data_IF_370978472205
#
_entry.id   IF_370978472205
#
_cell.length_a   1.000
_cell.length_b   1.000
_cell.length_c   1.000
_cell.angle_alpha   90.00
_cell.angle_beta   90.00
_cell.angle_gamma   90.00
#
_symmetry.space_group_name_H-M   'P 1'
#
loop_
_entity.id
_entity.type
_entity.pdbx_description
1 polymer ?
#
# COMPACT_ATOMS: atom_id res chain seq x y z
N UNK A 1 58.52 43.46 -8.58
CA UNK A 1 57.82 42.30 -7.50
C UNK A 1 56.43 42.17 -7.48
N UNK A 2 55.86 41.42 -8.50
CA UNK A 2 54.56 41.45 -8.39
C UNK A 2 53.53 40.39 -7.31
N UNK A 3 52.69 40.98 -6.36
CA UNK A 3 51.84 40.04 -5.23
C UNK A 3 50.78 39.46 -5.95
N UNK A 4 50.67 38.02 -6.53
CA UNK A 4 49.17 37.84 -6.67
C UNK A 4 49.25 36.89 -4.81
N UNK A 5 48.05 37.64 -3.98
CA UNK A 5 46.88 37.41 -3.47
C UNK A 5 46.42 36.09 -4.15
N UNK A 6 46.60 34.78 -3.62
CA UNK A 6 45.66 33.88 -4.08
C UNK A 6 44.30 33.59 -3.15
N UNK A 7 43.18 34.00 -3.79
CA UNK A 7 41.34 34.15 -3.36
C UNK A 7 41.73 33.16 -3.17
N UNK A 8 41.44 32.36 -2.07
CA UNK A 8 40.95 31.09 -1.54
C UNK A 8 39.26 31.03 -1.76
N UNK A 9 38.85 30.40 -2.60
CA UNK A 9 37.39 29.93 -2.87
C UNK A 9 36.46 29.42 -1.72
N UNK A 10 35.65 30.19 -1.00
CA UNK A 10 34.86 29.46 -0.23
C UNK A 10 34.11 28.20 -1.06
N UNK A 11 34.60 26.90 -1.08
CA UNK A 11 33.56 25.76 -1.51
C UNK A 11 32.15 26.60 -0.60
N UNK A 12 31.48 26.15 -1.46
CA UNK A 12 29.96 26.71 -1.22
C UNK A 12 29.62 25.34 -0.26
N UNK A 13 29.39 24.95 1.04
CA UNK A 13 29.32 23.95 1.69
C UNK A 13 28.07 23.38 1.39
N UNK A 14 28.19 22.02 0.99
CA UNK A 14 27.11 21.06 0.35
C UNK A 14 25.90 21.15 1.38
N UNK A 15 24.66 21.53 0.84
CA UNK A 15 23.38 21.65 1.21
C UNK A 15 23.71 20.63 2.21
N UNK A 16 22.79 20.14 3.57
CA UNK A 16 22.18 19.64 4.87
C UNK A 16 22.17 18.17 3.60
N UNK A 17 22.70 17.36 3.88
CA UNK A 17 21.96 15.86 3.24
C UNK A 17 20.81 15.41 3.82
N UNK A 18 19.80 15.84 3.78
CA UNK A 18 18.36 15.85 4.23
C UNK A 18 18.04 14.26 4.64
N UNK A 19 18.27 13.47 5.97
CA UNK A 19 17.75 12.68 6.38
C UNK A 19 16.04 11.74 5.87
N UNK A 20 16.63 11.22 4.70
CA UNK A 20 15.63 10.23 4.15
C UNK A 20 14.44 10.00 4.95
N UNK A 21 14.96 9.52 5.75
CA UNK A 21 13.91 8.75 6.74
C UNK A 21 12.90 10.07 7.61
N UNK A 22 13.34 11.01 7.89
CA UNK A 22 12.34 12.91 8.23
C UNK A 22 11.76 12.89 7.20
N UNK A 23 12.59 13.10 6.22
CA UNK A 23 11.77 13.32 4.66
C UNK A 23 10.35 12.78 4.70
N UNK A 24 11.17 10.79 4.47
CA UNK A 24 9.23 10.17 4.46
C UNK A 24 8.51 10.58 5.26
N UNK A 25 8.67 10.84 6.96
CA UNK A 25 7.97 11.40 7.93
C UNK A 25 7.05 12.58 7.45
N UNK A 26 8.19 13.64 7.24
CA UNK A 26 7.45 14.82 6.79
C UNK A 26 6.34 14.64 5.75
N UNK A 27 6.87 14.02 4.91
CA UNK A 27 5.75 13.94 3.48
C UNK A 27 4.98 13.28 3.85
N UNK A 28 5.02 11.85 4.88
CA UNK A 28 3.41 11.62 5.32
C UNK A 28 2.85 12.81 5.80
N UNK A 29 3.09 13.28 6.57
CA UNK A 29 2.62 14.47 7.39
C UNK A 29 1.99 15.23 6.33
N UNK A 30 2.77 15.82 5.86
CA UNK A 30 1.95 16.65 4.80
C UNK A 30 1.11 16.19 3.83
N UNK A 31 0.64 14.37 3.38
CA UNK A 31 -0.11 13.98 2.65
C UNK A 31 -1.48 13.94 3.50
N UNK A 32 -1.37 13.36 4.89
CA UNK A 32 -2.00 13.50 6.04
C UNK A 32 -2.98 15.02 5.77
N UNK A 33 -2.29 16.26 6.08
CA UNK A 33 -2.67 17.79 6.12
C UNK A 33 -3.51 18.01 5.25
N UNK A 34 -2.90 17.50 3.75
CA UNK A 34 -3.70 18.07 2.23
C UNK A 34 -5.20 16.95 2.30
N UNK A 35 -5.64 15.52 2.74
CA UNK A 35 -6.05 15.23 3.17
C UNK A 35 -7.55 15.62 4.53
N UNK A 36 -6.93 15.96 5.67
CA UNK A 36 -7.67 16.88 6.31
C UNK A 36 -8.37 18.56 5.53
N UNK A 37 -7.55 19.03 5.00
CA UNK A 37 -8.14 20.27 4.33
C UNK A 37 -8.95 20.25 3.55
N UNK A 38 -8.97 18.84 2.63
CA UNK A 38 -10.49 18.30 2.39
C UNK A 38 -11.50 17.91 3.10
N UNK A 39 -11.48 17.39 3.95
CA UNK A 39 -12.15 17.11 5.09
C UNK A 39 -13.01 18.14 5.60
N UNK A 40 -11.85 19.14 5.99
CA UNK A 40 -12.48 20.76 6.44
C UNK A 40 -13.40 21.54 5.84
N UNK A 41 -13.03 21.57 4.22
CA UNK A 41 -13.46 22.63 3.64
C UNK A 41 -14.42 22.07 2.45
N UNK A 42 -14.65 20.99 2.54
CA UNK A 42 -15.78 19.85 2.00
C UNK A 42 -17.33 20.64 1.98
N UNK A 43 -17.54 21.07 1.22
CA UNK A 43 -19.53 21.14 1.21
C UNK A 43 -20.24 19.91 1.70
N UNK A 44 -20.87 20.24 3.12
CA UNK A 44 -21.41 19.12 3.49
C UNK A 44 -22.28 18.25 2.43
N UNK A 45 -22.85 18.70 1.73
CA UNK A 45 -23.80 18.30 0.30
C UNK A 45 -23.27 17.38 -0.55
N UNK A 46 -22.13 17.91 -0.96
CA UNK A 46 -20.90 16.80 -1.29
C UNK A 46 -20.50 15.57 -0.70
N UNK A 47 -20.28 15.67 0.51
CA UNK A 47 -20.09 14.33 1.36
C UNK A 47 -20.55 13.03 0.53
N UNK A 48 -21.95 12.88 0.61
CA UNK A 48 -22.66 12.12 -0.04
C UNK A 48 -23.12 11.76 -1.61
N UNK A 49 -22.82 13.24 -2.27
CA UNK A 49 -23.64 13.41 -3.50
C UNK A 49 -23.02 12.39 -4.80
N UNK A 50 -23.62 11.97 -5.38
CA UNK A 50 -23.56 10.85 -6.47
C UNK A 50 -22.83 12.08 -8.03
N UNK A 51 -21.39 11.81 -8.49
CA UNK A 51 -21.60 12.60 -9.70
C UNK A 51 -22.69 11.93 -10.54
N UNK A 52 -23.38 13.07 -11.57
CA UNK A 52 -24.01 12.93 -13.00
C UNK A 52 -23.40 11.86 -13.58
N UNK A 53 -23.95 10.71 -14.08
CA UNK A 53 -23.48 9.73 -15.29
C UNK A 53 -22.66 8.60 -14.49
N UNK A 54 -21.95 8.57 -13.27
CA UNK A 54 -21.22 7.72 -12.53
C UNK A 54 -21.96 6.91 -11.54
N UNK A 55 -21.30 5.64 -11.25
CA UNK A 55 -22.13 4.38 -10.36
C UNK A 55 -20.29 4.72 -9.17
N UNK A 56 -19.81 5.90 -9.73
CA UNK A 56 -18.42 6.21 -8.62
C UNK A 56 -18.54 6.41 -7.13
N UNK A 57 -17.40 5.91 -6.10
CA UNK A 57 -17.33 6.03 -5.07
C UNK A 57 -18.00 7.29 -4.32
N UNK A 58 -18.60 7.68 -3.49
CA UNK A 58 -18.85 8.73 -3.03
C UNK A 58 -17.62 9.58 -2.28
N UNK A 59 -17.44 10.67 -1.98
CA UNK A 59 -16.86 11.21 -0.95
C UNK A 59 -15.90 10.70 0.32
N UNK A 60 -17.88 10.48 0.87
CA UNK A 60 -17.80 9.43 2.44
C UNK A 60 -16.85 7.84 2.30
N UNK A 61 -17.04 7.81 0.68
CA UNK A 61 -16.97 5.77 0.56
C UNK A 61 -15.38 5.70 0.42
N UNK A 62 -14.87 6.76 -0.21
CA UNK A 62 -13.37 7.15 -0.24
C UNK A 62 -12.63 7.18 0.95
N UNK A 63 -13.23 8.26 1.53
CA UNK A 63 -12.60 8.36 2.95
C UNK A 63 -12.75 7.49 4.32
N UNK A 64 -13.70 7.08 4.07
CA UNK A 64 -14.15 5.91 4.65
C UNK A 64 -13.23 4.14 4.77
N UNK A 65 -13.00 4.12 2.85
CA UNK A 65 -12.03 2.91 2.46
C UNK A 65 -10.27 3.44 3.04
N UNK A 66 -9.94 4.89 2.91
CA UNK A 66 -8.69 5.01 2.73
C UNK A 66 -8.42 4.93 4.40
N UNK A 67 -8.99 5.23 5.16
CA UNK A 67 -8.80 5.31 6.76
C UNK A 67 -9.27 3.60 7.12
N UNK A 68 -10.35 2.92 6.57
CA UNK A 68 -10.15 1.40 6.96
C UNK A 68 -8.84 0.37 6.52
N UNK A 69 -7.75 1.20 5.49
CA UNK A 69 -6.96 0.44 4.91
C UNK A 69 -5.88 0.76 6.22
N UNK A 70 -5.84 2.14 6.21
CA UNK A 70 -4.77 2.51 7.59
C UNK A 70 -4.83 1.68 8.64
N UNK A 71 -6.01 0.94 9.13
CA UNK A 71 -6.37 0.52 10.13
C UNK A 71 -5.88 -1.51 10.00
N UNK A 72 -6.04 -1.61 8.62
CA UNK A 72 -5.19 -2.85 8.45
C UNK A 72 -4.10 -2.94 8.26
N UNK A 73 -3.54 -2.24 7.74
CA UNK A 73 -1.99 -1.70 7.72
C UNK A 73 -1.31 -1.87 9.38
N UNK A 74 -1.73 -1.20 10.03
CA UNK A 74 -1.87 -1.36 11.64
C UNK A 74 -1.82 -2.79 12.22
N UNK A 75 -3.41 -3.06 11.93
CA UNK A 75 -3.16 -4.43 12.17
C UNK A 75 -2.66 -5.24 11.97
N UNK A 76 -2.01 -5.43 10.63
CA UNK A 76 -1.55 -6.51 10.17
C UNK A 76 0.64 -6.50 10.50
N UNK A 77 1.01 -5.06 10.65
CA UNK A 77 2.10 -4.45 10.32
C UNK A 77 2.41 -4.07 11.54
N UNK A 78 2.14 -3.95 12.35
CA UNK A 78 2.08 -2.95 14.14
C UNK A 78 0.73 -3.50 15.07
N UNK A 79 0.57 -4.48 15.34
CA UNK A 79 -0.39 -5.10 15.85
C UNK A 79 -0.74 -4.25 17.59
N UNK A 80 0.70 -4.01 17.86
CA UNK A 80 0.86 -2.90 18.85
C UNK A 80 0.48 -1.80 19.34
N UNK A 81 -0.21 -1.21 17.85
CA UNK A 81 -0.74 0.17 17.80
C UNK A 81 -2.06 -0.43 17.64
N UNK A 82 -3.03 0.09 18.47
CA UNK A 82 -4.03 -0.45 18.75
C UNK A 82 -5.42 0.43 17.53
N UNK A 83 -5.39 -0.36 16.18
CA UNK A 83 -6.31 0.31 15.53
C UNK A 83 -7.85 1.15 15.56
N UNK A 84 -8.22 2.45 15.42
CA UNK A 84 -9.13 2.46 15.59
C UNK A 84 -10.22 1.83 14.64
N UNK A 85 -11.43 2.07 16.09
CA UNK A 85 -12.70 1.51 14.62
C UNK A 85 -12.62 1.99 13.81
N UNK A 86 -12.86 0.57 12.34
CA UNK A 86 -13.24 1.39 10.95
C UNK A 86 -15.01 1.69 10.84
N UNK A 87 -14.64 2.50 9.89
CA UNK A 87 -15.60 3.08 9.38
C UNK A 87 -16.51 2.38 8.43
N UNK A 88 -18.25 2.85 8.86
CA UNK A 88 -19.11 1.98 7.81
C UNK A 88 -19.04 3.19 6.61
N UNK A 89 -18.48 2.40 5.24
CA UNK A 89 -18.74 3.34 4.27
C UNK A 89 -19.97 3.83 3.83
N UNK A 90 -21.23 3.90 4.15
CA UNK A 90 -22.54 3.92 3.60
C UNK A 90 -23.14 5.04 5.24
N UNK A 91 -22.68 4.62 6.31
CA UNK A 91 -23.06 5.37 7.16
C UNK A 91 -22.48 6.84 8.01
N UNK A 92 -21.05 7.09 8.04
CA UNK A 92 -19.95 7.30 8.14
C UNK A 92 -20.37 9.24 8.25
N UNK A 93 -20.50 9.75 8.91
CA UNK A 93 -20.65 11.53 8.80
C UNK A 93 -19.35 11.63 8.27
N UNK A 94 -19.03 13.10 7.60
CA UNK A 94 -17.84 13.99 7.61
C UNK A 94 -17.39 14.13 8.68
N UNK A 95 -17.42 14.38 9.56
CA UNK A 95 -17.30 14.39 10.92
C UNK A 95 -16.36 13.50 11.86
N UNK A 96 -17.08 12.29 11.75
CA UNK A 96 -16.88 11.15 12.00
C UNK A 96 -15.66 10.65 11.59
N UNK A 97 -15.59 11.09 9.91
CA UNK A 97 -14.76 10.59 9.32
C UNK A 97 -13.11 11.30 9.30
N UNK A 98 -13.44 12.71 9.98
CA UNK A 98 -12.30 13.66 9.96
C UNK A 98 -11.29 13.17 11.43
N UNK A 99 -12.48 12.81 12.25
CA UNK A 99 -11.42 12.49 13.61
C UNK A 99 -10.94 11.18 13.60
N UNK A 100 -11.52 9.71 13.09
CA UNK A 100 -10.95 8.79 12.63
C UNK A 100 -9.90 8.80 11.83
N UNK A 101 -9.73 9.83 10.82
CA UNK A 101 -9.09 9.55 10.31
C UNK A 101 -7.34 10.49 10.87
N UNK A 102 -7.87 11.59 11.40
CA UNK A 102 -6.45 11.80 12.14
C UNK A 102 -6.08 10.96 13.20
N UNK A 103 -6.92 10.33 13.64
CA UNK A 103 -6.65 9.24 14.85
C UNK A 103 -5.50 8.19 14.08
N UNK A 104 -6.10 7.47 12.70
CA UNK A 104 -5.07 6.22 12.34
C UNK A 104 -3.92 7.41 11.66
N UNK A 105 -3.95 8.76 11.48
CA UNK A 105 -2.59 8.89 10.73
C UNK A 105 -1.71 9.34 11.78
N UNK A 106 -1.61 9.26 12.81
CA UNK A 106 -1.12 9.49 14.15
C UNK A 106 -0.31 8.19 14.38
N UNK A 107 -1.36 7.05 14.16
CA UNK A 107 -0.63 6.02 14.37
C UNK A 107 0.14 5.24 13.27
N UNK A 108 -0.35 6.09 11.93
CA UNK A 108 0.55 5.10 10.67
C UNK A 108 1.47 5.94 10.64
N UNK A 109 2.00 7.19 11.11
CA UNK A 109 3.06 8.02 11.42
C UNK A 109 3.90 7.66 12.78
N UNK A 110 3.29 6.65 13.74
CA UNK A 110 4.21 5.67 14.41
C UNK A 110 4.79 4.77 14.02
N UNK A 111 3.68 3.99 12.96
CA UNK A 111 4.31 2.50 12.38
C UNK A 111 5.55 2.67 11.64
N UNK A 112 5.09 4.13 11.05
CA UNK A 112 6.33 4.81 9.64
C UNK A 112 7.70 4.48 10.38
N UNK A 113 7.72 5.45 11.69
CA UNK A 113 8.66 5.87 12.25
C UNK A 113 9.85 4.61 12.85
N UNK A 114 8.45 3.91 13.20
CA UNK A 114 9.50 2.67 13.94
C UNK A 114 9.91 1.47 12.66
N UNK A 115 9.42 1.22 11.80
CA UNK A 115 9.55 0.71 10.21
C UNK A 115 10.86 1.33 9.85
N UNK A 116 10.70 2.91 9.50
CA UNK A 116 12.24 2.99 8.87
C UNK A 116 13.27 3.15 10.10
N UNK A 117 13.31 3.20 11.18
CA UNK A 117 14.14 3.06 12.76
C UNK A 117 15.16 2.18 11.98
N UNK A 118 16.70 2.15 12.64
CA UNK A 118 17.82 0.76 11.82
C UNK A 118 17.34 -0.24 12.79
N UNK A 119 16.87 0.03 14.30
CA UNK A 119 16.65 -1.56 15.00
C UNK A 119 14.79 -0.86 15.56
N UNK A 120 14.35 -0.50 14.27
CA UNK A 120 12.81 -0.74 14.48
C UNK A 120 12.14 -1.58 14.65
N UNK A 121 11.20 -2.09 15.24
CA UNK A 121 10.01 -3.22 15.77
C UNK A 121 9.44 -3.69 14.38
N UNK A 122 9.37 -3.08 13.18
CA UNK A 122 8.37 -3.12 12.30
C UNK A 122 9.35 -3.40 11.22
N UNK A 123 9.75 -5.38 11.41
CA UNK A 123 10.20 -5.70 9.77
C UNK A 123 9.94 -5.99 8.75
N UNK A 124 8.26 -5.78 8.19
CA UNK A 124 7.77 -6.69 7.20
C UNK A 124 6.51 -5.61 7.14
N UNK A 125 5.88 -5.20 6.32
CA UNK A 125 4.85 -4.63 5.44
C UNK A 125 3.79 -5.44 5.62
N UNK A 126 2.67 -5.20 5.81
CA UNK A 126 1.21 -6.29 4.89
C UNK A 126 0.39 -5.10 4.72
N UNK A 127 0.30 -4.85 3.30
CA UNK A 127 -0.87 -4.20 2.16
C UNK A 127 -1.63 -5.01 2.67
N UNK A 128 -1.83 -6.39 2.32
CA UNK A 128 -2.92 -7.16 2.62
C UNK A 128 -2.20 -8.69 3.04
N UNK A 129 -3.64 -9.47 3.42
CA UNK A 129 -3.14 -10.87 3.61
C UNK A 129 -2.95 -12.25 2.90
N UNK A 130 -2.66 -11.42 1.64
CA UNK A 130 -2.59 -12.74 0.53
C UNK A 130 -1.36 -12.48 -0.52
N UNK A 131 -0.65 -11.22 -0.57
CA UNK A 131 0.38 -10.61 -0.88
C UNK A 131 1.53 -11.56 -0.23
N UNK A 132 2.77 -11.42 -0.81
CA UNK A 132 4.20 -11.61 0.17
C UNK A 132 4.15 -10.26 0.62
N UNK A 133 5.07 -9.64 1.74
CA UNK A 133 5.02 -8.86 3.10
C UNK A 133 6.14 -8.13 2.24
N UNK A 134 6.38 -6.88 2.34
CA UNK A 134 7.49 -6.28 1.92
C UNK A 134 8.55 -5.33 3.03
N UNK A 135 9.24 -5.72 2.95
CA UNK A 135 10.90 -4.95 3.25
C UNK A 135 9.91 -3.65 3.71
N UNK A 136 9.95 -2.95 5.18
CA UNK A 136 10.09 -1.63 5.17
C UNK A 136 11.04 -0.81 4.60
N UNK A 137 10.83 0.67 4.15
CA UNK A 137 11.38 1.45 2.90
C UNK A 137 10.75 2.24 2.26
N UNK A 138 10.90 2.78 1.11
CA UNK A 138 10.47 3.33 -0.32
C UNK A 138 9.77 3.04 -0.50
N UNK A 139 9.88 1.57 -1.16
CA UNK A 139 8.62 1.58 -1.81
C UNK A 139 7.24 0.90 -1.07
N UNK A 140 7.50 0.76 0.29
CA UNK A 140 5.92 0.62 1.31
C UNK A 140 5.54 1.91 1.51
N UNK A 141 6.51 2.95 1.96
CA UNK A 141 5.97 4.48 1.97
C UNK A 141 5.42 4.90 0.78
N UNK A 142 6.26 4.56 -0.71
CA UNK A 142 5.38 5.31 -1.55
C UNK A 142 3.75 4.46 -2.20
N UNK A 143 3.71 3.47 -1.66
CA UNK A 143 2.50 2.73 -1.43
C UNK A 143 1.17 3.05 -0.73
N UNK A 144 2.13 3.94 0.28
CA UNK A 144 0.56 4.09 1.75
C UNK A 144 0.34 5.50 0.97
N UNK A 145 1.47 6.77 0.46
CA UNK A 145 1.25 7.92 0.19
C UNK A 145 -0.09 7.41 -1.16
N UNK A 146 0.77 6.76 -1.65
CA UNK A 146 -0.36 6.69 -3.46
C UNK A 146 -1.90 6.18 -3.32
N UNK A 147 -2.22 4.91 -2.25
CA UNK A 147 -3.12 4.68 -1.76
C UNK A 147 -4.04 5.46 -0.92
N UNK A 148 -3.28 6.32 -0.17
CA UNK A 148 -3.96 7.60 0.52
C UNK A 148 -4.54 8.68 -0.49
N UNK A 149 -4.59 8.70 -1.78
CA UNK A 149 -4.58 9.92 -2.54
C UNK A 149 -6.41 9.45 -3.08
N UNK A 150 -7.23 10.63 -2.57
CA UNK A 150 -8.20 10.05 -3.43
C UNK A 150 -8.33 10.08 -4.62
N UNK A 151 -7.82 8.97 -5.23
CA UNK A 151 -8.57 8.78 -7.06
C UNK A 151 -10.04 8.77 -6.53
N UNK A 152 -11.14 9.41 -7.92
CA UNK A 152 -12.32 9.21 -8.02
C UNK A 152 -12.74 8.29 -8.92
N UNK A 153 -11.93 7.57 -9.51
CA UNK A 153 -11.67 6.34 -10.41
C UNK A 153 -11.71 4.75 -9.80
N UNK A 154 -11.88 4.50 -8.35
CA UNK A 154 -11.11 2.84 -7.85
C UNK A 154 -12.56 2.52 -7.68
N UNK A 155 -13.23 1.72 -9.28
CA UNK A 155 -14.21 1.19 -9.48
C UNK A 155 -13.37 -0.37 -9.34
N UNK A 156 -13.83 -0.72 -8.52
CA UNK A 156 -13.70 -2.74 -8.46
C UNK A 156 -13.87 -2.86 -6.84
N UNK A 157 -15.46 -3.54 -6.69
CA UNK A 157 -15.89 -3.84 -5.33
C UNK A 157 -14.90 -5.35 -5.10
N UNK A 158 -14.35 -5.51 -4.03
CA UNK A 158 -14.63 -7.02 -3.59
C UNK A 158 -14.91 -6.66 -2.04
N UNK A 159 -16.10 -6.99 -2.35
CA UNK A 159 -17.02 -7.68 -1.02
C UNK A 159 -16.32 -8.60 -0.28
N UNK A 160 -15.59 -8.31 0.93
CA UNK A 160 -15.04 -9.04 1.51
C UNK A 160 -16.40 -9.03 2.81
N UNK A 161 -17.51 -9.61 2.03
CA UNK A 161 -18.27 -10.17 3.07
C UNK A 161 -18.00 -11.11 4.04
N UNK A 162 -18.26 -11.18 5.41
CA UNK A 162 -17.92 -12.00 6.54
C UNK A 162 -19.46 -12.31 7.36
N UNK A 163 -20.35 -12.51 6.40
CA UNK A 163 -21.75 -12.94 7.20
C UNK A 163 -21.49 -14.18 7.75
N UNK A 164 -21.15 -14.94 9.31
CA UNK A 164 -21.26 -16.07 9.96
C UNK A 164 -20.92 -15.59 11.03
N UNK A 165 -21.38 -16.45 11.95
CA UNK A 165 -22.71 -16.82 12.36
C UNK A 165 -23.19 -16.44 14.09
N UNK A 166 -23.85 -16.75 13.92
CA UNK A 166 -24.39 -17.13 15.91
C UNK A 166 -26.30 -17.49 15.89
N UNK A 167 -26.37 -18.64 15.68
CA UNK A 167 -27.07 -19.19 15.94
C UNK A 167 -27.06 -20.96 15.55
N UNK A 168 -26.65 -21.32 16.55
CA UNK A 168 -26.95 -23.15 16.30
C UNK A 168 -27.93 -22.99 17.85
N UNK A 169 -28.79 -24.34 17.58
CA UNK A 169 -28.07 -25.86 17.70
C UNK A 169 -28.59 -26.99 16.91
N UNK A 170 -28.42 -28.21 16.65
CA UNK A 170 -29.15 -29.30 16.07
C UNK A 170 -28.10 -30.32 15.35
N UNK A 171 -27.75 -31.27 16.51
CA UNK A 171 -27.32 -32.58 16.15
C UNK A 171 -27.10 -33.36 15.17
N UNK A 172 -26.16 -33.95 14.10
CA UNK A 172 -26.14 -35.40 14.17
C UNK A 172 -24.89 -35.40 12.86
N UNK A 173 -23.89 -36.60 13.34
CA UNK A 173 -23.05 -37.06 12.94
C UNK A 173 -22.82 -37.90 12.16
N UNK A 174 -22.40 -38.41 10.70
CA UNK A 174 -21.73 -39.62 10.02
C UNK A 174 -20.90 -39.08 9.26
N UNK A 175 -19.71 -39.80 9.10
CA UNK A 175 -18.27 -39.74 8.83
C UNK A 175 -18.21 -40.36 6.95
N UNK A 176 -17.87 -39.00 6.18
CA UNK A 176 -16.61 -39.78 5.59
C UNK A 176 -15.59 -38.86 4.51
N UNK A 177 -14.64 -39.76 4.29
CA UNK A 177 -13.36 -39.07 4.03
C UNK A 177 -13.44 -38.44 2.33
N UNK A 178 -13.11 -36.84 2.74
CA UNK A 178 -12.74 -36.66 1.66
C UNK A 178 -11.44 -35.78 1.40
N UNK A 179 -9.93 -35.99 0.29
CA UNK A 179 -8.92 -35.04 0.66
C UNK A 179 -9.54 -34.04 0.02
N UNK A 180 -8.45 -32.80 -0.36
CA UNK A 180 -8.82 -31.73 -0.99
C UNK A 180 -8.39 -31.74 -2.19
N UNK A 181 -9.11 -31.28 -3.19
CA UNK A 181 -8.68 -30.92 -4.43
C UNK A 181 -8.54 -29.88 -5.10
N UNK A 182 -6.91 -30.18 -5.32
CA UNK A 182 -6.49 -29.17 -5.91
C UNK A 182 -6.93 -28.71 -7.44
N UNK A 183 -7.26 -26.86 -7.27
CA UNK A 183 -7.86 -26.77 -8.51
C UNK A 183 -6.39 -26.11 -9.35
N UNK A 184 -6.13 -26.97 -10.81
CA UNK A 184 -5.17 -26.73 -11.58
C UNK A 184 -5.81 -25.60 -12.83
N UNK A 185 -5.23 -24.51 -12.83
CA UNK A 185 -5.99 -23.51 -14.07
C UNK A 185 -4.58 -24.16 -15.06
N UNK A 186 -5.08 -24.88 -16.06
CA UNK A 186 -4.32 -25.18 -17.14
C UNK A 186 -4.24 -23.78 -17.95
N UNK A 187 -2.77 -23.59 -18.40
CA UNK A 187 -2.24 -22.77 -18.81
C UNK A 187 -2.36 -23.44 -20.43
N UNK A 188 -2.87 -22.99 -21.69
CA UNK A 188 -2.75 -23.52 -22.98
C UNK A 188 -1.41 -22.99 -23.51
N UNK A 189 -0.49 -23.99 -23.49
CA UNK A 189 0.52 -23.48 -24.32
C UNK A 189 0.32 -24.47 -25.89
N UNK A 190 0.40 -23.97 -27.01
CA UNK A 190 -0.04 -24.41 -28.30
C UNK A 190 1.38 -24.92 -28.63
N UNK A 191 1.90 -26.16 -28.77
CA UNK A 191 3.12 -26.89 -28.80
C UNK A 191 3.18 -26.87 -30.62
N UNK A 192 4.04 -26.20 -31.31
CA UNK A 192 4.18 -26.45 -32.53
C UNK A 192 5.34 -27.26 -32.49
N UNK A 193 5.38 -28.80 -32.76
CA UNK A 193 6.51 -29.76 -32.96
C UNK A 193 7.54 -29.65 -34.02
N UNK A 194 8.66 -30.00 -33.48
CA UNK A 194 10.02 -29.63 -34.74
C UNK A 194 10.15 -30.97 -35.75
N UNK A 195 10.28 -31.00 -36.54
CA UNK A 195 10.95 -32.00 -37.94
C UNK A 195 11.93 -31.73 -38.51
N UNK A 196 13.36 -32.10 -38.44
CA UNK A 196 14.02 -32.66 -39.45
C UNK A 196 15.45 -31.91 -39.96
N UNK A 197 16.53 -32.08 -38.69
CA UNK A 197 17.88 -32.24 -39.56
C UNK A 197 18.17 -32.01 -41.17
N UNK A 198 19.06 -31.38 -41.44
CA UNK A 198 20.51 -31.49 -41.58
C UNK A 198 21.42 -30.97 -41.52
N UNK A 199 22.52 -31.33 -41.31
CA UNK A 199 23.78 -31.17 -41.49
C UNK A 199 24.57 -29.47 -41.71
N UNK A 200 25.45 -29.46 -40.51
CA UNK A 200 26.82 -28.63 -41.30
C UNK A 200 27.60 -28.27 -39.81
N UNK A 201 29.27 -29.34 -40.10
CA UNK A 201 30.00 -29.04 -39.33
C UNK A 201 30.67 -27.71 -39.61
N UNK A 202 31.44 -27.02 -38.35
CA UNK A 202 32.62 -25.91 -38.95
C UNK A 202 33.27 -26.28 -37.73
N UNK A 203 34.76 -26.42 -37.80
CA UNK A 203 35.86 -26.43 -36.76
C UNK A 203 36.04 -25.30 -36.25
N UNK A 204 36.58 -25.33 -34.83
CA UNK A 204 37.42 -24.16 -34.26
C UNK A 204 38.53 -24.66 -34.48
N UNK A 205 39.57 -24.07 -34.86
CA UNK A 205 41.35 -24.13 -34.95
C UNK A 205 41.03 -22.94 -34.26
N UNK A 206 42.34 -22.25 -32.83
CA UNK A 206 43.28 -21.61 -32.34
C UNK A 206 44.24 -21.82 -33.02
N UNK A 207 44.79 -20.35 -33.40
CA UNK A 207 46.37 -20.08 -33.22
C UNK A 207 46.50 -18.85 -32.35
N UNK A 208 47.78 -18.49 -31.95
CA UNK A 208 48.16 -17.79 -31.24
C UNK A 208 49.23 -16.57 -32.44
N UNK A 209 49.46 -15.24 -31.77
CA UNK A 209 50.67 -14.66 -32.25
C UNK A 209 50.65 -13.85 -31.10
#
# INVERSE_FOLDING_TARGET
>A
MNQLKAAKSRGKAPAPAHDLRQGMQETYAVNDRMNQLVLEHLDPRAWRAQLPGSKGRTIAAIFAHVHNIRCKWLRLSAPHLKPPPRLNRTRCTQQQTKDAFAQSAVLCSQMLAEALAPEGRIKKFQRDGWFPPWPPGAAMFAYMIVHEAPTTGSGAGRNSGSSADSALPGKARLHDNFLPRRMRISVGIRHLQPHGSKNARVALYGSRS
#
